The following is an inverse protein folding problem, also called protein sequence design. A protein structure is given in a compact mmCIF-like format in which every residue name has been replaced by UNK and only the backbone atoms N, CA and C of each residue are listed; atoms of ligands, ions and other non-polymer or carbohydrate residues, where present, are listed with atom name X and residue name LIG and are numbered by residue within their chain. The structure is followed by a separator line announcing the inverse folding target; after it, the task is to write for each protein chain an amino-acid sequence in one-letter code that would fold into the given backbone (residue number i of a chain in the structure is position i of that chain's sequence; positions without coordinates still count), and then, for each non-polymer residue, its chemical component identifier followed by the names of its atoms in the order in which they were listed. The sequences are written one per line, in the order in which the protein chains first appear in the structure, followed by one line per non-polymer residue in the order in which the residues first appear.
data_IF_603836723090
#
_entry.id   IF_603836723090
#
_cell.length_a   1.000
_cell.length_b   1.000
_cell.length_c   1.000
_cell.angle_alpha   90.00
_cell.angle_beta   90.00
_cell.angle_gamma   90.00
#
_symmetry.space_group_name_H-M   'P 1'
#
loop_
_entity.id
_entity.type
_entity.pdbx_description
1 polymer ?
#
# COMPACT_ATOMS: atom_id res chain seq x y z
N UNK A 1 12.74 14.36 6.03
CA UNK A 1 11.93 15.13 4.97
C UNK A 1 12.56 15.63 3.43
N UNK A 2 12.93 14.72 2.96
CA UNK A 2 13.19 14.38 1.54
C UNK A 2 11.76 13.67 0.75
N UNK A 3 10.74 13.46 1.26
CA UNK A 3 9.54 12.68 1.17
C UNK A 3 8.77 13.63 -0.03
N UNK A 4 9.11 13.49 -1.01
CA UNK A 4 8.08 13.68 -2.18
C UNK A 4 6.99 14.23 -1.95
N UNK A 5 5.51 13.75 -0.96
CA UNK A 5 4.78 13.80 -1.02
C UNK A 5 4.48 14.50 -0.17
N UNK A 6 5.19 14.81 0.87
CA UNK A 6 4.89 15.45 2.48
C UNK A 6 5.19 17.42 1.25
N UNK A 7 6.63 17.02 1.16
CA UNK A 7 6.78 18.76 0.33
C UNK A 7 5.97 18.83 -0.79
N UNK A 8 5.19 18.09 -1.54
CA UNK A 8 4.25 18.88 -2.79
C UNK A 8 3.14 19.17 -2.10
N UNK A 9 2.35 18.32 -0.96
CA UNK A 9 1.43 18.66 -0.45
C UNK A 9 1.50 20.25 0.72
N UNK A 10 2.44 20.23 1.10
CA UNK A 10 2.91 21.38 1.79
C UNK A 10 3.00 22.79 1.03
N UNK A 11 3.67 22.78 -0.27
CA UNK A 11 3.60 23.96 -1.15
C UNK A 11 2.25 23.72 -2.18
N UNK A 12 1.61 22.46 -2.85
CA UNK A 12 0.39 22.96 -3.05
C UNK A 12 -0.72 23.44 -2.17
N UNK A 13 -1.07 23.28 -1.06
CA UNK A 13 -2.48 22.68 -0.41
C UNK A 13 -1.99 23.52 0.86
N UNK A 14 -0.73 23.28 1.62
CA UNK A 14 -0.73 23.90 2.69
C UNK A 14 -0.57 25.59 2.94
N UNK A 15 0.19 26.01 1.69
CA UNK A 15 0.26 27.35 1.48
C UNK A 15 -0.90 28.45 1.37
N UNK A 16 -2.15 27.80 0.58
CA UNK A 16 -3.27 28.22 0.27
C UNK A 16 -4.51 28.18 0.85
N UNK A 17 -4.33 27.55 2.42
CA UNK A 17 -5.39 27.10 2.99
C UNK A 17 -5.29 27.50 4.16
N UNK A 18 -6.30 27.35 4.91
CA UNK A 18 -6.09 27.50 6.40
C UNK A 18 -5.70 26.41 6.82
N UNK A 19 -4.90 26.19 8.04
CA UNK A 19 -4.17 25.13 8.95
C UNK A 19 -5.12 24.15 9.23
N UNK A 20 -6.81 24.25 9.45
CA UNK A 20 -7.66 23.08 9.91
C UNK A 20 -8.11 22.13 8.74
N UNK A 21 -8.04 22.98 7.38
CA UNK A 21 -8.64 22.24 5.98
C UNK A 21 -7.06 21.33 5.96
N UNK A 22 -5.73 21.94 5.44
CA UNK A 22 -4.81 21.53 5.37
C UNK A 22 -4.53 20.16 6.24
N UNK A 23 -4.76 20.43 7.76
CA UNK A 23 -4.63 19.43 8.11
C UNK A 23 -5.24 17.94 8.15
N UNK A 24 -6.75 18.12 7.76
CA UNK A 24 -7.69 16.75 6.89
C UNK A 24 -7.33 16.34 5.94
N UNK A 25 -6.58 16.94 4.77
CA UNK A 25 -6.05 16.22 3.64
C UNK A 25 -4.64 15.84 4.10
N UNK A 26 -4.06 16.24 4.91
CA UNK A 26 -2.39 15.80 4.93
C UNK A 26 -3.16 14.38 5.92
N UNK A 27 -3.88 14.65 6.56
CA UNK A 27 -4.95 13.09 7.68
C UNK A 27 -4.91 12.19 6.25
N UNK A 28 -5.83 12.74 5.51
CA UNK A 28 -6.59 12.10 3.91
C UNK A 28 -5.68 10.92 3.52
N UNK A 29 -4.70 11.98 2.81
CA UNK A 29 -3.32 11.39 1.80
C UNK A 29 -2.94 10.37 2.72
N UNK A 30 -2.07 10.38 4.44
CA UNK A 30 -1.73 10.29 5.47
C UNK A 30 -2.45 8.55 5.16
N UNK A 31 -3.59 8.38 5.58
CA UNK A 31 -4.18 7.65 5.47
C UNK A 31 -4.71 6.49 4.31
N UNK A 32 -4.61 7.30 3.33
CA UNK A 32 -4.55 6.31 1.96
C UNK A 32 -3.87 5.90 1.68
N UNK A 33 -2.39 6.46 1.76
CA UNK A 33 -0.94 5.66 1.69
C UNK A 33 -0.75 4.79 2.86
N UNK A 34 -1.55 5.00 4.01
CA UNK A 34 -1.11 3.81 4.77
C UNK A 34 -1.77 2.38 4.72
N UNK A 35 -3.12 2.99 3.97
CA UNK A 35 -4.42 1.76 3.62
C UNK A 35 -3.32 0.78 2.21
N UNK A 36 -2.68 1.68 1.65
CA UNK A 36 -1.44 0.84 0.31
C UNK A 36 -0.95 0.13 1.19
N UNK A 37 -0.18 0.50 2.44
CA UNK A 37 0.95 0.21 2.88
C UNK A 37 0.53 -1.11 3.57
N UNK A 38 -0.42 -1.06 4.43
CA UNK A 38 -1.24 -2.07 5.06
C UNK A 38 -1.29 -3.31 4.09
N UNK A 39 -1.89 -3.27 3.21
CA UNK A 39 -2.63 -4.45 2.05
C UNK A 39 -1.48 -4.86 1.39
N UNK A 40 -0.34 -4.16 0.89
CA UNK A 40 1.12 -4.54 0.00
C UNK A 40 1.58 -5.20 1.29
N UNK A 41 1.93 -5.24 2.56
CA UNK A 41 2.96 -5.21 3.59
C UNK A 41 1.99 -7.08 3.99
N UNK A 42 0.74 -6.98 4.12
CA UNK A 42 0.00 -8.56 4.24
C UNK A 42 0.10 -9.16 3.39
N UNK A 43 -0.20 -9.02 2.04
CA UNK A 43 0.43 -9.92 0.80
C UNK A 43 1.79 -10.36 0.81
N UNK A 44 2.99 -9.13 1.11
CA UNK A 44 4.05 -9.81 1.29
C UNK A 44 4.67 -10.75 2.60
N UNK A 45 3.93 -10.71 3.37
CA UNK A 45 4.16 -11.28 4.93
C UNK A 45 3.38 -12.70 4.70
N UNK A 46 2.48 -12.53 3.92
CA UNK A 46 2.02 -14.22 4.12
C UNK A 46 2.62 -15.10 2.99
N UNK A 47 2.85 -14.67 1.70
CA UNK A 47 3.69 -15.02 0.58
C UNK A 47 5.27 -15.00 0.83
N UNK A 48 5.42 -14.05 1.47
CA UNK A 48 6.94 -14.33 1.77
C UNK A 48 7.47 -15.15 2.86
N UNK A 49 6.78 -14.76 3.75
CA UNK A 49 7.52 -15.71 5.37
C UNK A 49 6.03 -16.93 5.57
N UNK A 50 4.90 -16.74 5.05
CA UNK A 50 4.09 -17.83 5.39
C UNK A 50 3.21 -17.18 6.66
N UNK A 51 3.98 -16.10 7.33
CA UNK A 51 3.29 -15.54 8.53
C UNK A 51 2.46 -14.44 8.26
N UNK A 52 1.38 -14.29 9.35
CA UNK A 52 0.72 -13.12 9.29
C UNK A 52 0.42 -12.65 10.99
N UNK A 53 1.29 -11.29 10.95
CA UNK A 53 1.29 -10.91 12.11
C UNK A 53 1.57 -11.81 13.77
N UNK A 54 2.70 -12.57 13.04
CA UNK A 54 3.68 -13.47 13.81
C UNK A 54 3.13 -14.96 14.24
N UNK A 55 1.60 -15.03 13.31
CA UNK A 55 1.05 -16.61 13.54
C UNK A 55 1.16 -17.31 12.30
N UNK A 56 1.80 -17.96 12.31
CA UNK A 56 1.84 -19.07 11.04
C UNK A 56 0.94 -19.25 10.50
N UNK A 57 0.65 -19.09 9.41
CA UNK A 57 -0.87 -19.53 8.46
C UNK A 57 -0.27 -20.69 7.57
N UNK A 58 0.75 -20.31 7.16
CA UNK A 58 1.58 -20.91 5.82
C UNK A 58 2.78 -21.50 6.09
N UNK A 59 2.51 -23.26 6.61
CA UNK A 59 3.97 -23.75 7.18
C UNK A 59 5.14 -23.53 5.75
N UNK A 60 5.79 -22.73 6.39
CA UNK A 60 7.07 -22.98 5.33
C UNK A 60 7.87 -24.42 4.93
N UNK A 61 8.71 -24.68 3.82
CA UNK A 61 8.99 -25.69 3.64
C UNK A 61 10.42 -26.07 4.26
N UNK A 62 11.20 -25.10 4.77
CA UNK A 62 11.88 -25.07 5.29
C UNK A 62 11.91 -24.88 7.11
N UNK A 63 10.21 -25.16 7.68
CA UNK A 63 9.80 -25.66 8.70
C UNK A 63 9.50 -26.95 8.92
N UNK A 64 9.38 -28.04 7.75
CA UNK A 64 8.59 -29.00 7.40
C UNK A 64 7.26 -28.80 6.64
N UNK A 65 6.76 -27.67 6.51
CA UNK A 65 5.29 -27.62 5.62
C UNK A 65 5.30 -27.93 4.74
N UNK A 66 4.70 -27.29 3.46
CA UNK A 66 4.45 -27.73 1.88
C UNK A 66 4.39 -26.41 1.53
N UNK A 67 5.14 -25.18 1.88
CA UNK A 67 4.48 -23.72 1.19
C UNK A 67 6.02 -23.58 0.90
N UNK A 68 6.26 -23.21 -0.83
CA UNK A 68 7.94 -22.62 -0.54
C UNK A 68 7.32 -21.29 -0.73
N UNK A 69 8.20 -20.20 -0.01
CA UNK A 69 8.14 -18.93 -0.05
C UNK A 69 8.43 -17.71 -1.35
N UNK A 70 7.67 -17.31 -2.24
CA UNK A 70 7.64 -16.22 -2.76
C UNK A 70 8.69 -15.27 -2.65
N UNK A 71 10.07 -15.98 -3.16
CA UNK A 71 10.72 -14.64 -3.36
C UNK A 71 10.88 -13.13 -4.11
N UNK A 72 10.29 -13.69 -5.62
CA UNK A 72 9.49 -12.30 -5.86
C UNK A 72 8.77 -11.07 -5.40
N UNK A 73 7.60 -11.61 -4.96
CA UNK A 73 6.43 -10.87 -3.81
C UNK A 73 7.22 -9.97 -2.75
N UNK A 74 8.79 -10.55 -2.35
CA UNK A 74 9.29 -9.54 -1.32
C UNK A 74 10.08 -9.10 -2.73
N UNK A 75 10.31 -9.08 -3.45
CA UNK A 75 11.06 -7.88 -4.49
C UNK A 75 10.37 -6.83 -4.41
N UNK A 76 10.93 -5.36 -5.18
CA UNK A 76 10.67 -4.62 -5.31
C UNK A 76 9.61 -4.42 -6.78
N UNK A 77 9.54 -5.04 -7.60
CA UNK A 77 8.45 -5.25 -9.11
C UNK A 77 7.48 -6.21 -8.20
N UNK A 78 7.56 -7.14 -7.09
CA UNK A 78 6.62 -7.57 -6.66
C UNK A 78 5.07 -6.67 -5.85
N UNK A 79 5.53 -5.57 -5.14
CA UNK A 79 5.07 -4.09 -4.81
C UNK A 79 4.57 -3.60 -5.74
N UNK A 80 4.84 -3.37 -7.02
CA UNK A 80 4.30 -2.61 -8.47
C UNK A 80 2.97 -3.98 -8.92
N UNK A 81 3.23 -4.94 -9.27
CA UNK A 81 2.01 -5.61 -9.52
C UNK A 81 0.89 -5.79 -8.13
N UNK A 82 1.12 -5.98 -6.73
CA UNK A 82 0.34 -5.92 -5.77
C UNK A 82 -0.41 -4.59 -5.81
N UNK A 83 0.18 -3.14 -5.96
CA UNK A 83 -0.31 -2.14 -6.29
C UNK A 83 -1.41 -1.65 -7.64
N UNK A 84 -0.59 -2.42 -8.57
CA UNK A 84 -1.52 -2.10 -10.07
C UNK A 84 -3.10 -3.19 -9.98
N UNK A 85 -2.81 -4.39 -9.23
CA UNK A 85 -3.72 -4.99 -8.84
C UNK A 85 -5.27 -4.11 -7.97
N UNK A 86 -4.30 -3.38 -6.83
CA UNK A 86 -5.27 -3.21 -5.43
C UNK A 86 -6.38 -1.65 -6.84
N UNK A 87 -5.56 -0.91 -7.62
CA UNK A 87 -5.56 0.24 -8.51
C UNK A 87 -6.73 -0.72 -9.34
N UNK A 88 -6.65 -1.45 -9.73
CA UNK A 88 -7.23 -2.35 -10.76
C UNK A 88 -9.23 -2.51 -9.88
N UNK A 89 -8.95 -3.00 -8.82
CA UNK A 89 -10.10 -3.44 -7.93
C UNK A 89 -10.77 -1.93 -7.77
N UNK A 90 -9.86 -1.17 -7.37
CA UNK A 90 -10.37 0.10 -7.07
C UNK A 90 -11.48 0.88 -8.21
N UNK A 91 -11.10 1.10 -9.26
CA UNK A 91 -11.42 0.78 -10.74
C UNK A 91 -12.91 0.54 -10.77
N UNK A 92 -12.41 -1.06 -10.65
CA UNK A 92 -13.87 -2.03 -10.74
C UNK A 92 -14.58 -1.87 -10.01
N UNK A 93 -14.52 -1.67 -8.57
CA UNK A 93 -15.41 -1.25 -7.58
C UNK A 93 -16.32 0.50 -7.91
N UNK A 94 -15.43 1.83 -8.51
CA UNK A 94 -15.94 2.93 -9.01
C UNK A 94 -14.86 3.29 -10.39
N UNK A 95 -16.13 2.81 -11.23
CA UNK A 95 -15.41 2.97 -12.74
C UNK A 95 -15.81 4.36 -12.71
N UNK A 96 -16.86 5.19 -12.16
CA UNK A 96 -16.68 6.47 -12.29
C UNK A 96 -14.86 7.15 -12.04
N UNK A 97 -14.31 6.58 -11.57
CA UNK A 97 -12.60 7.21 -11.50
C UNK A 97 -12.05 7.02 -13.12
N UNK A 98 -12.45 6.58 -13.88
CA UNK A 98 -11.85 5.87 -15.20
C UNK A 98 -12.65 7.40 -15.67
N UNK A 99 -12.81 8.15 -15.91
CA UNK A 99 -13.25 9.24 -16.80
C UNK A 99 -12.98 10.30 -16.22
N UNK A 100 -12.42 10.87 -15.39
CA UNK A 100 -11.99 12.94 -15.28
C UNK A 100 -11.43 12.48 -16.42
N UNK A 101 -11.79 13.37 -17.24
CA UNK A 101 -11.50 13.65 -18.11
C UNK A 101 -11.96 14.70 -19.01
#
# INVERSE_FOLDING_TARGET
ITNCIVMGRAEAYAMANPPTASFIDGVGNGLGYSLVLIFVGFFRELFGSGKLFGMSVLQLQTEGGWYNPNGLLVLAPGAFFLIGVFIWINRVIKPDQVDAS
#
